data_IF_673387377368
#
_entry.id   IF_673387377368
#
_cell.length_a   1.000
_cell.length_b   1.000
_cell.length_c   1.000
_cell.angle_alpha   90.00
_cell.angle_beta   90.00
_cell.angle_gamma   90.00
#
_symmetry.space_group_name_H-M   'P 1'
#
loop_
_entity.id
_entity.type
_entity.pdbx_description
1 polymer ?
#
# COMPACT_ATOMS: atom_id res chain seq x y z
N UNK A 1 34.94 42.25 -11.65
CA UNK A 1 35.00 40.38 -11.11
C UNK A 1 34.38 40.15 -10.08
N UNK A 2 33.25 39.55 -10.51
CA UNK A 2 32.21 39.03 -8.92
C UNK A 2 31.54 37.97 -9.53
N UNK A 3 32.21 36.74 -9.01
CA UNK A 3 31.82 35.23 -9.14
C UNK A 3 29.81 35.08 -8.77
N UNK A 4 29.42 34.60 -9.91
CA UNK A 4 28.57 34.24 -9.77
C UNK A 4 28.25 33.24 -9.03
N UNK A 5 27.41 32.97 -7.75
CA UNK A 5 27.31 31.43 -7.35
C UNK A 5 25.84 30.80 -7.63
N UNK A 6 25.79 29.73 -8.58
CA UNK A 6 24.98 29.15 -9.15
C UNK A 6 24.50 28.30 -8.12
N UNK A 7 23.46 28.69 -7.76
CA UNK A 7 22.19 27.81 -6.64
C UNK A 7 21.52 26.59 -7.53
N UNK A 8 22.24 25.49 -8.05
CA UNK A 8 21.57 24.12 -8.34
C UNK A 8 20.55 23.98 -7.25
N UNK A 9 19.32 23.16 -7.37
CA UNK A 9 18.94 22.58 -6.33
C UNK A 9 17.22 22.63 -6.85
N UNK A 10 17.07 22.09 -7.72
CA UNK A 10 15.48 21.16 -7.69
C UNK A 10 15.13 19.99 -8.90
N UNK A 11 15.78 18.86 -7.69
CA UNK A 11 16.18 17.81 -8.22
C UNK A 11 15.96 16.19 -7.37
N UNK A 12 14.71 16.49 -6.28
CA UNK A 12 14.64 15.61 -5.52
C UNK A 12 12.80 15.63 -5.23
N UNK A 13 11.86 15.33 -6.12
CA UNK A 13 10.71 15.13 -6.21
C UNK A 13 10.01 13.61 -6.49
N UNK A 14 11.25 12.56 -6.82
CA UNK A 14 11.36 11.28 -7.04
C UNK A 14 11.45 10.07 -6.37
N UNK A 15 12.05 11.00 -4.96
CA UNK A 15 12.85 9.98 -4.44
C UNK A 15 11.73 9.33 -3.19
N UNK A 16 10.73 10.03 -2.48
CA UNK A 16 9.58 9.52 -1.51
C UNK A 16 8.69 8.49 -2.20
N UNK A 17 7.81 8.22 -3.39
CA UNK A 17 7.42 7.42 -3.79
C UNK A 17 7.56 6.37 -3.76
N UNK A 18 9.22 5.94 -3.81
CA UNK A 18 10.27 4.82 -4.27
C UNK A 18 10.49 4.24 -3.09
N UNK A 19 10.47 4.50 -1.91
CA UNK A 19 10.39 4.44 -0.52
C UNK A 19 9.42 3.67 -0.08
N UNK A 20 8.44 4.18 -0.24
CA UNK A 20 7.05 3.40 0.30
C UNK A 20 6.65 1.97 -0.25
N UNK A 21 7.68 1.61 -1.53
CA UNK A 21 7.49 0.84 -2.28
C UNK A 21 8.47 -0.19 -1.86
N UNK A 22 9.61 0.05 -1.18
CA UNK A 22 10.55 -0.62 -1.09
C UNK A 22 10.33 -0.74 0.55
N UNK A 23 9.64 -0.67 1.18
CA UNK A 23 9.31 -0.90 2.56
C UNK A 23 8.44 -2.22 2.20
N UNK A 24 8.29 -2.75 1.27
CA UNK A 24 7.05 -3.73 1.07
C UNK A 24 8.05 -4.77 0.44
N UNK A 25 8.70 -4.91 0.40
CA UNK A 25 9.46 -6.09 0.49
C UNK A 25 9.81 -7.06 1.44
N UNK A 26 8.96 -8.74 1.67
CA UNK A 26 9.56 -8.76 2.74
C UNK A 26 11.22 -9.45 2.60
N UNK A 27 11.93 -9.36 3.76
CA UNK A 27 13.52 -9.37 4.11
C UNK A 27 13.83 -10.80 3.57
N UNK A 28 14.79 -10.49 2.92
CA UNK A 28 15.45 -11.87 2.08
C UNK A 28 16.08 -12.35 3.45
N UNK A 29 15.75 -13.70 3.81
CA UNK A 29 16.54 -14.14 4.90
C UNK A 29 18.15 -14.72 4.24
N UNK A 30 19.16 -14.00 4.60
CA UNK A 30 20.67 -14.29 4.08
C UNK A 30 21.45 -15.26 4.98
N UNK A 31 21.14 -16.26 4.29
CA UNK A 31 21.98 -17.45 4.74
C UNK A 31 22.34 -18.50 3.76
N UNK A 32 23.83 -18.02 3.31
CA UNK A 32 24.77 -18.89 2.37
C UNK A 32 24.66 -19.53 0.89
N UNK A 33 25.64 -19.58 0.42
CA UNK A 33 25.80 -18.85 -0.91
C UNK A 33 26.18 -19.86 -2.34
N UNK A 34 25.95 -19.06 -3.41
CA UNK A 34 26.78 -20.06 -4.28
C UNK A 34 26.50 -19.46 -6.23
N UNK A 35 27.27 -18.57 -6.27
CA UNK A 35 27.21 -18.57 -7.49
C UNK A 35 26.38 -18.25 -8.88
N UNK A 36 27.22 -16.78 -9.66
CA UNK A 36 26.95 -16.90 -10.72
C UNK A 36 26.12 -15.60 -11.72
N UNK A 37 26.68 -14.61 -12.17
CA UNK A 37 26.27 -13.29 -13.44
C UNK A 37 26.13 -14.20 -14.82
N UNK A 38 25.38 -13.87 -15.90
CA UNK A 38 25.53 -13.44 -16.86
C UNK A 38 24.48 -13.39 -17.95
N UNK A 39 24.04 -12.25 -18.54
CA UNK A 39 23.61 -12.01 -19.62
C UNK A 39 22.52 -12.11 -20.18
N UNK A 40 22.24 -10.94 -20.58
CA UNK A 40 21.22 -9.93 -21.33
C UNK A 40 21.72 -9.64 -22.81
N UNK A 41 20.96 -8.91 -23.75
CA UNK A 41 19.78 -9.71 -24.91
C UNK A 41 20.70 -10.24 -26.24
N UNK A 42 19.35 -10.57 -26.57
CA UNK A 42 18.95 -9.93 -28.17
C UNK A 42 17.31 -9.74 -27.86
N UNK A 43 16.82 -8.43 -28.70
CA UNK A 43 15.69 -8.02 -29.12
C UNK A 43 15.37 -9.08 -30.75
N UNK A 44 14.36 -10.15 -30.74
CA UNK A 44 13.53 -10.00 -32.10
C UNK A 44 12.32 -9.93 -31.74
N UNK A 45 11.40 -9.46 -33.03
CA UNK A 45 9.93 -8.97 -33.45
C UNK A 45 9.72 -10.44 -33.84
N UNK A 46 8.30 -10.82 -33.41
CA UNK A 46 7.57 -11.79 -34.35
C UNK A 46 6.35 -11.03 -34.29
N UNK A 47 5.41 -11.18 -35.41
CA UNK A 47 4.31 -10.17 -35.30
C UNK A 47 3.17 -11.43 -35.63
N UNK A 48 2.02 -11.17 -34.83
CA UNK A 48 0.49 -11.16 -35.39
C UNK A 48 0.39 -12.77 -35.90
N UNK A 49 -1.17 -13.24 -35.32
CA UNK A 49 -1.72 -13.30 -36.05
C UNK A 49 -3.64 -12.98 -35.31
N UNK A 50 -4.21 -12.51 -35.63
CA UNK A 50 -5.65 -11.85 -35.50
C UNK A 50 -6.58 -12.62 -34.92
N UNK A 51 -7.66 -11.88 -34.61
CA UNK A 51 -9.12 -11.97 -34.38
C UNK A 51 -9.72 -11.05 -33.50
N UNK A 52 -10.10 -9.87 -33.66
CA UNK A 52 -11.42 -9.31 -34.89
C UNK A 52 -12.33 -8.71 -33.79
N UNK A 53 -12.50 -7.60 -33.25
CA UNK A 53 -13.91 -6.96 -32.84
C UNK A 53 -13.88 -5.61 -32.94
N UNK A 54 -14.36 -4.89 -33.97
CA UNK A 54 -14.75 -3.48 -34.17
C UNK A 54 -14.40 -2.48 -33.30
N UNK A 55 -14.35 -1.53 -33.41
CA UNK A 55 -14.02 0.03 -32.93
C UNK A 55 -15.36 0.68 -33.69
N UNK A 56 -15.85 1.75 -33.03
CA UNK A 56 -15.56 3.10 -33.50
C UNK A 56 -14.81 4.01 -32.38
N UNK A 57 -13.89 5.25 -32.39
CA UNK A 57 -13.90 5.89 -33.69
C UNK A 57 -13.41 7.17 -32.76
N UNK A 58 -12.11 7.30 -33.72
CA UNK A 58 -11.76 9.35 -33.34
C UNK A 58 -11.39 9.69 -31.41
N UNK A 59 -10.63 10.06 -30.89
CA UNK A 59 -10.41 10.91 -30.15
C UNK A 59 -9.15 10.22 -29.30
N UNK A 60 -8.03 11.36 -29.51
CA UNK A 60 -6.44 11.11 -28.85
C UNK A 60 -6.68 11.40 -27.45
N UNK A 61 -6.24 10.65 -26.75
CA UNK A 61 -5.97 10.77 -24.75
C UNK A 61 -5.27 12.13 -24.64
N UNK A 62 -5.85 13.31 -24.86
CA UNK A 62 -5.76 14.67 -24.14
C UNK A 62 -6.17 14.47 -22.71
N UNK A 63 -5.05 13.60 -21.56
CA UNK A 63 -5.26 13.28 -20.16
C UNK A 63 -6.08 14.98 -19.75
N UNK A 64 -7.24 15.70 -20.02
CA UNK A 64 -8.27 16.41 -19.49
C UNK A 64 -8.07 15.89 -18.30
N UNK A 65 -7.38 15.76 -17.24
CA UNK A 65 -7.90 15.71 -15.28
C UNK A 65 -8.02 16.72 -15.13
N UNK A 66 -9.32 17.36 -15.65
CA UNK A 66 -9.64 18.65 -14.71
C UNK A 66 -10.26 18.33 -13.82
N UNK A 67 -10.37 18.73 -12.20
CA UNK A 67 -11.12 19.00 -11.02
C UNK A 67 -12.38 18.48 -12.00
N UNK A 68 -13.15 17.69 -12.26
CA UNK A 68 -14.56 16.92 -12.23
C UNK A 68 -15.15 16.78 -11.38
N UNK A 69 -15.97 17.30 -10.70
CA UNK A 69 -17.18 17.19 -9.51
C UNK A 69 -17.01 15.15 -9.64
N UNK A 70 -16.68 14.58 -8.90
CA UNK A 70 -17.56 13.06 -8.75
C UNK A 70 -18.73 13.21 -8.41
N UNK A 71 -19.11 11.86 -7.74
CA UNK A 71 -20.24 11.84 -7.04
C UNK A 71 -20.04 11.77 -5.59
N UNK A 72 -18.48 11.33 -5.14
CA UNK A 72 -17.75 11.67 -3.76
C UNK A 72 -17.92 12.89 -3.53
N UNK A 73 -17.86 14.06 -4.70
CA UNK A 73 -17.87 15.18 -4.57
C UNK A 73 -19.63 16.20 -4.51
N UNK A 74 -20.56 15.19 -4.01
CA UNK A 74 -21.65 16.19 -3.94
C UNK A 74 -22.09 16.65 -3.22
N UNK A 75 -21.42 15.94 -2.33
CA UNK A 75 -21.88 16.57 -0.23
C UNK A 75 -20.90 18.00 -0.28
N UNK A 76 -19.64 18.50 -1.42
CA UNK A 76 -18.85 19.74 -1.15
C UNK A 76 -19.86 20.37 -1.87
N UNK A 77 -20.19 21.99 -0.29
CA UNK A 77 -21.21 23.05 -1.09
C UNK A 77 -20.22 24.01 -1.65
N UNK A 78 -18.75 23.59 -2.04
CA UNK A 78 -18.19 24.51 -2.56
C UNK A 78 -17.57 23.74 -4.00
N UNK A 79 -17.85 24.19 -5.67
CA UNK A 79 -17.18 23.55 -6.65
C UNK A 79 -16.25 23.55 -6.30
N UNK A 80 -14.93 24.57 -6.27
CA UNK A 80 -13.94 24.51 -6.49
C UNK A 80 -13.25 23.33 -5.31
N UNK A 81 -13.57 23.10 -4.15
CA UNK A 81 -13.03 22.34 -3.20
C UNK A 81 -13.42 21.19 -3.28
N UNK A 82 -12.91 20.23 -4.33
CA UNK A 82 -13.70 18.67 -4.97
C UNK A 82 -11.76 18.06 -4.08
N UNK A 83 -12.29 16.74 -4.51
CA UNK A 83 -11.43 15.91 -4.20
C UNK A 83 -10.41 15.88 -5.57
N UNK A 84 -9.29 15.79 -5.64
CA UNK A 84 -8.52 15.97 -6.38
C UNK A 84 -8.27 17.69 -6.95
N UNK A 85 -8.60 18.71 -6.32
CA UNK A 85 -7.91 19.84 -6.46
C UNK A 85 -6.87 19.89 -6.15
N UNK A 86 -5.92 19.30 -5.50
CA UNK A 86 -4.32 19.71 -5.29
C UNK A 86 -3.69 18.48 -6.83
N UNK A 87 -4.41 17.51 -7.05
CA UNK A 87 -3.63 16.93 -8.14
C UNK A 87 -3.95 17.74 -9.51
N UNK A 88 -4.65 18.74 -9.63
CA UNK A 88 -5.32 19.63 -10.70
C UNK A 88 -4.50 20.92 -10.51
N UNK A 89 -4.19 21.38 -9.32
CA UNK A 89 -3.26 22.24 -8.67
C UNK A 89 -1.38 22.03 -9.72
N UNK A 90 -1.20 20.65 -9.19
CA UNK A 90 0.31 19.87 -9.35
C UNK A 90 0.01 20.42 -11.15
N UNK A 91 -0.80 19.45 -11.63
CA UNK A 91 -0.79 19.22 -13.06
C UNK A 91 -0.79 20.62 -13.68
N UNK A 92 -1.68 22.03 -13.40
CA UNK A 92 -1.51 23.14 -13.79
C UNK A 92 0.34 23.59 -13.78
N UNK A 93 0.92 23.81 -12.24
CA UNK A 93 2.29 23.82 -11.86
C UNK A 93 3.19 22.91 -13.13
N UNK A 94 2.68 21.64 -13.02
CA UNK A 94 3.36 21.11 -14.24
C UNK A 94 3.66 21.78 -15.42
N UNK A 95 2.72 21.78 -16.15
CA UNK A 95 2.55 22.70 -17.42
C UNK A 95 2.96 24.03 -17.33
N UNK A 96 2.87 24.88 -16.20
CA UNK A 96 3.63 25.72 -16.46
C UNK A 96 5.14 25.94 -15.98
N UNK A 97 5.89 24.67 -15.85
CA UNK A 97 7.22 24.28 -16.09
C UNK A 97 7.86 24.85 -15.10
N UNK A 98 9.29 24.28 -14.73
CA UNK A 98 10.08 24.73 -13.70
C UNK A 98 11.01 25.96 -13.86
N UNK A 99 10.19 26.94 -13.48
CA UNK A 99 10.49 28.43 -13.03
C UNK A 99 10.90 28.79 -11.86
N UNK A 100 12.36 29.28 -11.34
CA UNK A 100 12.86 29.47 -10.30
C UNK A 100 12.46 30.60 -9.67
N UNK A 101 11.98 31.84 -10.06
CA UNK A 101 11.20 32.63 -9.99
C UNK A 101 9.79 32.33 -9.65
N UNK A 102 9.43 32.78 -8.15
CA UNK A 102 7.66 32.62 -7.96
C UNK A 102 6.93 33.30 -8.68
N UNK A 103 7.47 34.86 -8.64
CA UNK A 103 6.47 36.03 -9.56
C UNK A 103 6.32 35.83 -11.26
N UNK A 104 7.37 35.03 -11.79
CA UNK A 104 7.13 34.09 -13.17
C UNK A 104 6.42 32.99 -13.39
N UNK A 105 6.74 32.38 -12.11
CA UNK A 105 6.04 31.12 -12.29
C UNK A 105 4.75 31.73 -12.13
N UNK A 106 3.93 32.50 -11.06
CA UNK A 106 2.29 33.06 -10.73
C UNK A 106 1.95 33.43 -12.43
N UNK A 107 2.79 34.64 -12.99
CA UNK A 107 2.60 34.78 -14.42
C UNK A 107 1.69 33.94 -15.56
N UNK A 108 3.00 32.99 -15.67
CA UNK A 108 2.23 31.49 -15.99
C UNK A 108 1.44 31.06 -15.66
N UNK A 109 0.40 30.67 -14.60
CA UNK A 109 0.01 30.15 -13.97
C UNK A 109 -1.77 31.04 -14.44
N UNK A 110 -1.64 31.80 -14.34
CA UNK A 110 -2.89 33.56 -14.77
C UNK A 110 -3.29 32.86 -16.52
N UNK A 111 -1.71 32.78 -17.22
CA UNK A 111 -2.31 32.14 -18.67
C UNK A 111 -2.77 30.90 -18.79
N UNK A 112 -2.36 29.82 -18.18
CA UNK A 112 -3.09 28.49 -18.32
C UNK A 112 -4.26 27.87 -17.42
N UNK A 113 -4.53 28.90 -15.95
CA UNK A 113 -5.74 28.28 -15.23
C UNK A 113 -6.87 27.90 -15.64
N UNK A 114 -7.28 28.76 -16.77
CA UNK A 114 -8.58 28.49 -18.11
C UNK A 114 -8.99 27.13 -18.66
N UNK A 115 -7.60 26.54 -18.50
CA UNK A 115 -7.19 25.16 -19.19
C UNK A 115 -8.16 24.19 -18.10
N UNK A 116 -7.29 24.45 -16.91
CA UNK A 116 -7.45 23.14 -16.03
C UNK A 116 -8.79 23.45 -14.93
N UNK A 117 -9.62 24.80 -15.42
CA UNK A 117 -10.74 25.33 -14.18
C UNK A 117 -11.56 26.11 -15.02
N UNK A 118 -12.99 25.19 -14.75
CA UNK A 118 -14.07 25.95 -15.52
C UNK A 118 -13.98 27.60 -15.05
N UNK A 119 -14.61 28.29 -16.34
CA UNK A 119 -14.36 30.00 -16.37
C UNK A 119 -14.88 30.64 -15.12
N UNK A 120 -15.84 29.93 -14.69
CA UNK A 120 -16.95 30.76 -13.69
C UNK A 120 -15.93 30.45 -12.28
N UNK A 121 -14.84 29.26 -11.96
CA UNK A 121 -13.98 29.28 -11.02
C UNK A 121 -12.29 29.91 -10.95
N UNK A 122 -12.38 30.34 -12.47
CA UNK A 122 -10.70 30.60 -12.83
C UNK A 122 -10.02 31.90 -11.85
N UNK A 123 -10.65 33.08 -11.89
CA UNK A 123 -10.05 33.82 -10.98
C UNK A 123 -9.82 33.24 -9.52
N UNK A 124 -10.81 32.55 -9.16
CA UNK A 124 -10.86 32.01 -7.55
C UNK A 124 -9.46 30.85 -7.60
N UNK A 125 -9.63 29.95 -8.61
CA UNK A 125 -8.64 28.47 -8.34
C UNK A 125 -7.23 29.21 -9.19
N UNK A 126 -7.10 30.29 -9.70
CA UNK A 126 -5.79 31.19 -9.65
C UNK A 126 -5.19 31.88 -8.35
N UNK A 127 -6.33 32.26 -7.50
CA UNK A 127 -5.72 32.91 -6.21
C UNK A 127 -5.36 31.91 -5.48
N UNK A 128 -6.26 30.95 -5.75
CA UNK A 128 -5.59 29.30 -4.31
C UNK A 128 -4.08 28.85 -5.27
N UNK A 129 -3.97 28.86 -6.37
CA UNK A 129 -2.97 28.56 -7.15
C UNK A 129 -1.58 29.04 -6.46
N UNK A 130 -2.00 30.72 -6.41
CA UNK A 130 -0.91 31.51 -6.39
C UNK A 130 -0.29 31.08 -5.08
N UNK A 131 -1.28 31.26 -4.14
CA UNK A 131 -1.29 30.77 -2.72
C UNK A 131 -0.49 29.12 -2.38
N UNK A 132 -0.95 28.06 -3.41
CA UNK A 132 -0.09 27.24 -3.08
C UNK A 132 1.97 27.40 -3.57
N UNK A 133 1.84 28.07 -4.72
CA UNK A 133 3.07 28.85 -4.74
C UNK A 133 3.90 29.25 -3.82
N UNK A 134 3.64 30.42 -2.92
CA UNK A 134 3.47 30.79 -1.60
C UNK A 134 4.12 29.88 -1.15
N UNK A 135 2.94 28.75 -0.43
CA UNK A 135 3.43 28.03 0.80
C UNK A 135 4.16 26.80 -0.09
N UNK A 136 4.60 26.07 -1.18
CA UNK A 136 5.86 25.27 -1.72
C UNK A 136 7.35 26.45 -1.70
N UNK A 137 7.31 27.61 -1.48
CA UNK A 137 8.05 28.50 -1.18
C UNK A 137 8.65 28.33 0.69
N UNK A 138 7.80 28.50 1.10
CA UNK A 138 7.51 28.49 2.80
C UNK A 138 7.73 27.36 3.31
N UNK A 139 7.10 25.98 2.40
CA UNK A 139 7.91 24.54 2.54
C UNK A 139 9.47 24.02 2.79
N UNK A 140 9.99 25.09 1.59
CA UNK A 140 11.53 24.95 1.06
C UNK A 140 11.62 25.63 2.08
N UNK A 141 11.58 26.51 2.99
CA UNK A 141 12.28 27.52 4.34
C UNK A 141 12.29 26.74 5.45
N UNK A 142 11.42 25.28 5.39
CA UNK A 142 11.70 24.72 6.29
C UNK A 142 12.78 23.70 6.78
N UNK A 143 13.72 24.09 7.42
CA UNK A 143 14.90 23.22 7.83
C UNK A 143 14.43 21.45 7.86
N UNK A 144 15.06 20.88 6.96
CA UNK A 144 14.77 19.41 6.75
C UNK A 144 15.26 18.68 8.01
N UNK A 145 13.84 18.19 9.17
CA UNK A 145 14.73 17.39 10.02
C UNK A 145 15.44 16.01 9.32
N UNK A 146 15.13 15.62 8.56
CA UNK A 146 15.88 14.52 7.90
C UNK A 146 17.46 14.36 7.10
N UNK A 147 18.45 15.75 7.31
CA UNK A 147 19.39 16.14 7.67
C UNK A 147 20.19 15.97 8.77
N UNK A 148 19.72 15.54 9.64
CA UNK A 148 20.07 15.75 11.20
C UNK A 148 19.26 14.26 12.32
N UNK A 149 17.81 14.19 11.94
CA UNK A 149 17.37 12.66 12.42
C UNK A 149 17.47 11.77 11.70
N UNK A 150 17.09 10.68 12.88
CA UNK A 150 17.01 9.51 11.91
C UNK A 150 15.25 9.48 11.54
N UNK A 151 14.87 8.91 10.13
CA UNK A 151 13.36 8.97 9.88
C UNK A 151 13.14 7.63 10.35
N UNK A 152 13.16 6.78 11.23
CA UNK A 152 12.93 6.14 11.94
C UNK A 152 12.69 6.29 13.21
N UNK A 153 12.74 7.56 14.06
CA UNK A 153 11.95 7.90 14.94
C UNK A 153 10.47 8.35 14.70
N UNK A 154 9.71 7.71 15.37
CA UNK A 154 8.22 8.39 15.71
C UNK A 154 8.07 9.94 16.29
N UNK A 155 9.24 10.18 16.97
CA UNK A 155 9.04 11.40 17.16
C UNK A 155 9.38 12.84 16.31
N UNK A 156 10.69 12.80 16.01
CA UNK A 156 11.11 13.53 14.45
C UNK A 156 9.97 13.53 13.53
N UNK A 157 9.27 12.30 13.22
CA UNK A 157 8.46 12.22 11.96
C UNK A 157 7.52 12.68 12.62
N UNK A 158 6.40 13.19 13.62
CA UNK A 158 6.08 13.44 14.31
C UNK A 158 5.93 15.36 14.29
N UNK A 159 7.35 15.73 14.54
CA UNK A 159 7.65 17.05 14.58
C UNK A 159 7.23 17.60 13.54
N UNK A 160 8.05 16.68 12.41
CA UNK A 160 7.83 17.72 10.59
C UNK A 160 6.76 16.95 10.12
N UNK A 161 5.60 16.56 10.48
CA UNK A 161 4.32 16.98 9.99
C UNK A 161 3.73 17.85 11.12
N UNK A 162 4.19 18.41 12.25
CA UNK A 162 3.40 19.53 12.54
C UNK A 162 4.08 20.30 12.10
N UNK A 163 5.22 20.12 11.47
CA UNK A 163 5.58 22.17 11.18
C UNK A 163 4.95 21.94 10.04
N UNK A 164 5.27 20.74 8.91
CA UNK A 164 4.27 21.15 7.75
C UNK A 164 2.91 21.69 7.83
N UNK A 165 2.25 20.89 8.80
CA UNK A 165 0.84 21.54 8.95
C UNK A 165 0.46 22.96 9.44
N UNK A 166 1.53 23.34 10.13
CA UNK A 166 1.51 24.39 11.23
C UNK A 166 1.85 25.64 9.88
N UNK A 167 2.81 25.60 8.77
CA UNK A 167 3.16 25.97 7.69
C UNK A 167 1.56 25.95 6.79
N UNK A 168 1.10 25.14 6.32
CA UNK A 168 -0.14 25.02 5.56
C UNK A 168 -1.59 25.52 6.20
N UNK A 169 -1.83 25.74 7.33
CA UNK A 169 -2.24 26.29 8.17
C UNK A 169 -2.12 28.16 8.08
N UNK A 170 -1.23 28.64 7.54
CA UNK A 170 -0.59 30.06 7.29
C UNK A 170 -1.07 30.46 5.76
N UNK A 171 -1.48 29.27 4.84
CA UNK A 171 -1.82 29.76 3.49
C UNK A 171 -3.49 29.08 3.21
N UNK A 172 -3.75 28.72 3.91
CA UNK A 172 -5.44 27.63 3.64
C UNK A 172 -6.14 27.58 5.07
N UNK A 173 -7.18 27.53 5.08
CA UNK A 173 -7.99 27.69 5.76
C UNK A 173 -8.33 26.45 6.25
N UNK A 174 -9.56 26.07 7.39
CA UNK A 174 -10.29 24.91 7.22
C UNK A 174 -10.80 24.38 5.76
N UNK A 175 -11.60 24.60 5.27
CA UNK A 175 -12.42 23.57 3.77
C UNK A 175 -10.97 23.60 3.22
N UNK A 176 -10.16 24.61 2.46
CA UNK A 176 -8.93 24.52 2.05
C UNK A 176 -8.38 23.57 2.12
N UNK A 177 -7.98 23.64 2.96
CA UNK A 177 -6.67 22.38 4.24
C UNK A 177 -7.41 21.08 3.81
N UNK A 178 -8.90 20.86 4.06
CA UNK A 178 -9.08 19.15 3.89
C UNK A 178 -9.17 19.44 2.50
N UNK A 179 -9.65 20.05 1.18
CA UNK A 179 -9.45 19.80 -0.21
C UNK A 179 -8.18 19.28 -0.72
N UNK A 180 -7.02 20.11 0.04
CA UNK A 180 -5.56 19.86 -0.79
C UNK A 180 -5.11 18.79 0.06
N UNK A 181 -5.13 18.25 1.46
CA UNK A 181 -4.40 17.92 2.11
C UNK A 181 -4.70 16.65 2.72
N UNK A 182 -5.87 16.81 3.56
CA UNK A 182 -6.52 15.80 4.66
C UNK A 182 -6.41 14.21 4.09
N UNK A 183 -6.70 14.03 2.99
CA UNK A 183 -6.37 12.81 3.06
C UNK A 183 -4.86 12.05 2.80
N UNK A 184 -3.56 13.57 2.19
CA UNK A 184 -2.45 12.85 2.66
C UNK A 184 -1.76 13.26 4.37
N UNK A 185 -2.35 13.89 5.22
CA UNK A 185 -2.39 14.05 6.79
C UNK A 185 -3.17 12.77 7.31
N UNK A 186 -4.31 12.39 6.81
CA UNK A 186 -4.69 10.82 7.60
C UNK A 186 -3.82 9.89 6.96
N UNK A 187 -3.28 9.26 6.11
CA UNK A 187 -2.02 9.10 5.14
C UNK A 187 -1.02 8.99 6.33
N UNK A 188 -0.60 9.95 6.89
CA UNK A 188 0.58 10.34 7.42
C UNK A 188 0.62 10.00 9.09
N UNK A 189 -0.65 10.09 9.28
CA UNK A 189 -1.04 10.04 10.95
C UNK A 189 -1.29 8.48 10.80
N UNK A 190 -2.15 7.67 9.94
CA UNK A 190 -2.01 6.80 10.03
C UNK A 190 -0.49 5.51 10.18
N UNK A 191 0.53 6.59 9.43
CA UNK A 191 1.98 5.52 9.31
C UNK A 191 2.33 5.81 9.97
N UNK A 192 2.58 7.11 10.98
CA UNK A 192 2.91 7.12 12.30
C UNK A 192 2.42 6.70 13.02
N UNK A 193 1.16 6.51 13.14
CA UNK A 193 0.82 5.21 14.38
C UNK A 193 0.72 4.04 14.20
N UNK A 194 1.21 3.12 13.29
CA UNK A 194 1.49 2.15 12.63
C UNK A 194 3.28 1.94 13.26
N UNK A 195 3.92 3.19 13.00
CA UNK A 195 5.47 2.76 13.53
C UNK A 195 5.95 2.94 15.29
N UNK A 196 4.35 3.86 15.63
CA UNK A 196 4.61 3.84 17.19
C UNK A 196 3.86 2.35 17.74
N UNK A 197 3.29 1.99 17.18
CA UNK A 197 2.83 0.77 17.52
C UNK A 197 3.86 -0.71 17.42
N UNK A 198 4.30 -0.43 16.01
CA UNK A 198 5.68 -1.53 16.09
C UNK A 198 6.91 -1.05 17.21
N UNK A 199 6.68 -0.19 17.59
CA UNK A 199 7.80 0.09 18.38
C UNK A 199 7.68 0.19 19.99
N UNK A 200 6.44 -0.26 20.47
CA UNK A 200 6.17 0.04 21.40
C UNK A 200 6.26 -1.52 22.09
N UNK A 201 7.69 -1.49 23.06
CA UNK A 201 7.44 -2.95 24.08
C UNK A 201 6.74 -3.28 24.77
N UNK A 202 5.77 -2.41 24.99
CA UNK A 202 4.74 -2.59 26.48
C UNK A 202 3.72 -3.20 25.93
N UNK A 203 2.97 -2.79 24.82
CA UNK A 203 1.90 -3.56 24.50
C UNK A 203 1.95 -5.13 24.06
N UNK A 204 0.39 -5.82 25.07
CA UNK A 204 0.20 -7.12 24.86
C UNK A 204 -0.08 -7.71 23.15
N UNK A 205 0.10 -8.42 22.79
CA UNK A 205 -0.62 -8.85 21.43
C UNK A 205 -2.22 -8.46 21.16
N UNK A 206 -3.33 -8.24 21.97
CA UNK A 206 -4.25 -8.05 22.02
C UNK A 206 -4.24 -6.30 21.68
N UNK A 207 -3.54 -5.36 22.70
CA UNK A 207 -3.27 -4.51 23.15
C UNK A 207 -2.87 -3.83 21.71
N UNK A 208 -1.82 -4.13 20.78
CA UNK A 208 -1.11 -4.29 19.45
C UNK A 208 -2.44 -4.19 18.29
N UNK A 209 -3.16 -5.37 18.61
CA UNK A 209 -4.36 -5.41 17.36
C UNK A 209 -4.77 -4.45 17.79
N UNK A 210 -5.64 -3.97 18.86
CA UNK A 210 -6.46 -2.76 19.15
C UNK A 210 -5.88 -1.55 18.39
N UNK A 211 -4.97 -1.08 18.97
CA UNK A 211 -4.10 -0.21 19.00
C UNK A 211 -3.95 -0.20 16.89
N UNK A 212 -3.89 -1.35 16.16
CA UNK A 212 -3.55 -1.11 14.94
C UNK A 212 -5.08 -0.80 14.11
N UNK A 213 -5.60 -1.35 14.74
CA UNK A 213 -7.74 -0.85 13.97
C UNK A 213 -8.08 0.04 14.23
N UNK A 214 -7.42 0.77 15.38
CA UNK A 214 -7.84 1.89 15.58
C UNK A 214 -7.02 3.13 14.72
N UNK A 215 -5.80 2.75 14.41
CA UNK A 215 -5.13 3.36 13.85
C UNK A 215 -5.77 3.44 12.22
N UNK A 216 -6.16 2.07 11.61
CA UNK A 216 -6.81 1.97 10.47
C UNK A 216 -8.20 3.26 10.42
N UNK A 217 -9.03 3.50 11.72
CA UNK A 217 -9.79 4.36 11.49
C UNK A 217 -9.41 5.91 11.06
N UNK A 218 -8.21 5.92 10.61
CA UNK A 218 -7.97 7.49 10.51
C UNK A 218 -7.53 7.21 9.34
N UNK A 219 -7.54 6.38 8.23
CA UNK A 219 -8.06 6.41 6.66
C UNK A 219 -9.27 6.52 6.39
N UNK A 220 -9.54 7.59 5.06
CA UNK A 220 -10.27 7.29 4.44
C UNK A 220 -11.73 5.97 4.47
N UNK A 221 -12.89 6.08 4.50
CA UNK A 221 -13.99 5.12 3.92
C UNK A 221 -13.21 4.45 2.71
N UNK A 222 -13.01 4.72 1.28
CA UNK A 222 -12.31 4.48 0.69
C UNK A 222 -11.15 3.40 0.83
N UNK A 223 -10.40 3.92 1.34
CA UNK A 223 -8.91 3.52 1.96
C UNK A 223 -9.02 2.34 2.61
N UNK A 224 -9.84 2.31 3.84
CA UNK A 224 -10.32 1.45 4.51
C UNK A 224 -10.77 -0.13 3.75
N UNK A 225 -11.80 0.00 2.94
CA UNK A 225 -12.32 -0.68 2.29
C UNK A 225 -11.29 -1.45 1.08
N UNK A 226 -10.76 -0.97 0.21
CA UNK A 226 -9.46 -1.09 -0.54
C UNK A 226 -8.45 -2.21 0.46
N UNK A 227 -7.74 -1.85 1.70
CA UNK A 227 -7.41 -2.55 2.34
C UNK A 227 -7.89 -3.77 3.10
N UNK A 228 -9.13 -4.11 4.02
CA UNK A 228 -9.81 -4.59 3.98
C UNK A 228 -10.11 -5.70 2.73
N UNK A 229 -10.24 -5.28 1.32
CA UNK A 229 -10.31 -5.91 0.61
C UNK A 229 -9.21 -6.67 0.39
N UNK A 230 -7.99 -6.40 0.55
CA UNK A 230 -6.67 -6.73 0.29
C UNK A 230 -6.29 -7.51 1.23
N UNK A 231 -6.78 -7.80 2.39
CA UNK A 231 -6.55 -8.33 3.69
C UNK A 231 -7.59 -9.45 4.02
N UNK A 232 -8.89 -9.45 3.44
CA UNK A 232 -9.54 -10.30 3.64
C UNK A 232 -8.98 -11.86 3.47
N UNK A 233 -8.53 -12.16 2.98
CA UNK A 233 -7.71 -13.80 2.92
C UNK A 233 -7.35 -13.65 4.38
N UNK A 234 -6.53 -13.21 4.74
CA UNK A 234 -5.73 -13.15 6.18
C UNK A 234 -6.45 -12.80 7.29
N UNK A 235 -7.87 -12.75 7.11
CA UNK A 235 -9.10 -12.40 8.28
C UNK A 235 -9.37 -13.40 8.26
N UNK A 236 -10.15 -14.52 7.38
CA UNK A 236 -10.22 -15.52 7.07
C UNK A 236 -9.39 -16.62 7.13
N UNK A 237 -8.61 -16.43 7.24
CA UNK A 237 -6.83 -17.54 7.99
C UNK A 237 -6.95 -17.42 9.70
N UNK A 238 -7.38 -16.44 10.11
CA UNK A 238 -7.18 -15.78 11.58
C UNK A 238 -8.26 -16.68 12.05
N UNK A 239 -9.72 -16.32 11.13
CA UNK A 239 -10.91 -16.93 11.77
C UNK A 239 -10.96 -18.54 11.59
N UNK A 240 -10.43 -19.09 10.71
CA UNK A 240 -9.92 -20.63 11.19
C UNK A 240 -9.28 -20.88 12.39
N UNK A 241 -8.11 -19.84 12.12
CA UNK A 241 -7.26 -20.82 13.52
C UNK A 241 -7.77 -20.11 15.32
N UNK A 242 -8.61 -19.37 15.01
CA UNK A 242 -9.73 -19.18 16.23
C UNK A 242 -10.53 -20.63 16.63
N UNK A 243 -11.38 -20.77 15.23
CA UNK A 243 -11.79 -21.55 15.57
C UNK A 243 -11.20 -23.50 15.71
N UNK A 244 -10.25 -23.76 15.22
CA UNK A 244 -9.43 -24.80 16.06
C UNK A 244 -8.62 -24.22 17.41
N UNK A 245 -8.01 -22.94 17.55
CA UNK A 245 -8.09 -23.36 19.26
C UNK A 245 -9.45 -23.48 19.85
N UNK A 246 -10.09 -23.02 19.68
CA UNK A 246 -11.60 -23.03 20.19
C UNK A 246 -11.93 -24.18 19.98
N UNK A 247 -11.46 -25.54 19.38
CA UNK A 247 -12.36 -26.87 18.91
C UNK A 247 -13.90 -26.72 18.42
N UNK A 248 -14.29 -25.35 17.82
CA UNK A 248 -15.15 -24.93 16.92
C UNK A 248 -16.07 -26.17 16.10
N UNK A 249 -17.58 -26.28 16.03
CA UNK A 249 -18.13 -27.10 15.40
C UNK A 249 -18.38 -26.77 14.81
N UNK A 250 -18.70 -27.48 13.57
CA UNK A 250 -18.95 -27.19 11.63
C UNK A 250 -19.93 -26.41 11.62
N UNK A 251 -20.98 -26.23 12.76
CA UNK A 251 -22.16 -26.10 12.92
C UNK A 251 -21.87 -24.31 12.97
N UNK A 252 -20.68 -24.23 14.22
CA UNK A 252 -20.41 -22.73 14.58
C UNK A 252 -20.13 -22.39 13.62
N UNK A 253 -19.03 -22.83 12.57
CA UNK A 253 -17.76 -22.40 12.08
C UNK A 253 -18.67 -21.89 10.47
N UNK A 254 -19.68 -22.59 10.30
CA UNK A 254 -20.27 -22.34 9.12
C UNK A 254 -21.66 -20.95 9.64
N UNK A 255 -22.24 -21.39 10.36
CA UNK A 255 -23.37 -19.91 10.77
C UNK A 255 -22.88 -18.60 10.62
N UNK A 256 -21.33 -18.69 11.74
CA UNK A 256 -20.28 -17.16 11.78
C UNK A 256 -19.97 -17.18 10.39
N UNK A 257 -19.35 -17.50 9.24
CA UNK A 257 -18.87 -17.31 7.70
C UNK A 257 -19.96 -16.80 7.08
N UNK A 258 -20.81 -17.79 7.45
CA UNK A 258 -22.30 -16.87 6.57
C UNK A 258 -23.00 -15.93 6.45
N UNK A 259 -23.06 -15.66 8.13
CA UNK A 259 -23.22 -14.16 8.73
C UNK A 259 -22.31 -13.33 8.14
N UNK A 260 -20.76 -13.26 7.60
CA UNK A 260 -19.77 -12.56 7.50
C UNK A 260 -19.72 -12.44 5.83
N UNK A 261 -19.33 -13.44 5.66
CA UNK A 261 -19.20 -13.47 4.29
C UNK A 261 -19.79 -14.38 3.19
N UNK A 262 -21.15 -14.73 3.64
CA UNK A 262 -22.08 -15.31 3.36
C UNK A 262 -21.91 -16.71 2.74
N UNK A 263 -23.27 -17.75 2.62
CA UNK A 263 -23.11 -18.74 2.18
C UNK A 263 -22.57 -19.78 1.49
N UNK A 264 -22.17 -19.04 0.18
CA UNK A 264 -21.08 -19.25 -0.80
C UNK A 264 -19.80 -19.82 -0.41
N UNK A 265 -19.23 -18.41 0.59
CA UNK A 265 -17.85 -18.32 0.84
C UNK A 265 -17.76 -19.20 2.26
N UNK A 266 -18.91 -19.02 2.89
CA UNK A 266 -18.43 -20.75 4.22
C UNK A 266 -19.02 -21.97 3.47
N UNK A 267 -19.69 -22.30 2.72
CA UNK A 267 -19.39 -23.74 2.05
C UNK A 267 -17.86 -23.72 1.24
N UNK A 268 -17.01 -22.57 0.59
CA UNK A 268 -15.96 -22.72 0.19
C UNK A 268 -14.90 -22.96 1.10
N UNK A 269 -15.00 -21.99 2.60
CA UNK A 269 -14.03 -22.27 3.76
C UNK A 269 -14.33 -23.84 4.62
N UNK A 270 -15.61 -23.81 4.36
CA UNK A 270 -15.42 -25.35 4.82
C UNK A 270 -14.84 -26.79 4.03
N UNK A 271 -15.12 -26.35 2.78
CA UNK A 271 -14.44 -27.54 1.96
C UNK A 271 -12.66 -27.33 2.28
N UNK A 272 -12.05 -25.51 1.89
CA UNK A 272 -11.13 -25.66 2.66
C UNK A 272 -10.23 -26.32 3.76
N UNK A 273 -10.71 -26.16 4.92
CA UNK A 273 -10.93 -26.99 6.56
C UNK A 273 -11.16 -28.56 5.98
N UNK A 274 -11.70 -28.81 5.23
CA UNK A 274 -11.48 -30.35 4.98
C UNK A 274 -10.04 -31.10 4.38
N UNK A 275 -10.13 -30.27 3.09
CA UNK A 275 -8.91 -30.01 2.27
C UNK A 275 -7.57 -30.40 3.28
N UNK A 276 -7.28 -29.30 4.31
CA UNK A 276 -6.12 -29.03 5.10
C UNK A 276 -6.36 -30.42 5.84
N UNK A 277 -7.32 -30.69 6.59
CA UNK A 277 -7.35 -31.71 7.61
C UNK A 277 -6.75 -32.99 6.85
N UNK A 278 -7.53 -33.47 6.04
CA UNK A 278 -7.13 -34.29 4.81
C UNK A 278 -5.60 -34.29 4.43
N UNK A 279 -5.02 -33.01 4.06
CA UNK A 279 -3.33 -33.11 3.44
C UNK A 279 -2.38 -32.88 5.04
N UNK A 280 -3.31 -32.69 6.14
CA UNK A 280 -2.76 -33.02 7.41
C UNK A 280 -2.44 -34.44 7.71
N UNK A 281 -3.43 -35.04 8.00
CA UNK A 281 -3.24 -36.71 8.26
C UNK A 281 -2.83 -36.82 6.49
N UNK A 282 -2.49 -36.87 6.28
CA UNK A 282 -1.27 -37.93 5.30
C UNK A 282 -0.08 -37.05 5.20
N UNK A 283 0.37 -36.12 5.86
CA UNK A 283 1.60 -35.73 6.43
C UNK A 283 1.87 -36.17 7.39
N UNK A 284 1.17 -36.52 8.61
CA UNK A 284 1.15 -37.15 9.90
C UNK A 284 1.60 -38.61 9.20
N UNK A 285 0.58 -39.35 8.54
CA UNK A 285 1.15 -40.78 8.18
C UNK A 285 2.86 -40.78 7.47
N UNK A 286 2.59 -39.71 6.38
CA UNK A 286 4.21 -39.67 5.98
C UNK A 286 5.17 -39.72 6.91
N UNK A 287 5.50 -38.62 7.97
CA UNK A 287 5.75 -38.53 8.59
C UNK A 287 6.21 -39.66 9.90
N UNK A 288 5.29 -40.24 9.94
CA UNK A 288 5.59 -41.56 11.24
C UNK A 288 6.54 -42.11 10.37
N UNK A 289 5.92 -42.79 8.91
CA UNK A 289 6.43 -43.76 8.27
C UNK A 289 8.16 -43.42 8.08
N UNK A 290 8.50 -42.72 7.75
CA UNK A 290 9.91 -41.51 8.13
C UNK A 290 10.94 -41.76 9.45
N UNK A 291 9.95 -42.21 10.22
CA UNK A 291 10.50 -41.95 11.21
C UNK A 291 10.67 -43.14 12.03
N UNK A 292 10.17 -44.42 11.35
CA UNK A 292 9.86 -45.50 12.08
C UNK A 292 11.16 -46.39 10.86
N UNK A 293 10.58 -46.33 9.73
CA UNK A 293 11.80 -47.01 8.68
C UNK A 293 13.16 -46.23 8.43
N UNK A 294 13.41 -45.07 8.42
CA UNK A 294 14.45 -43.68 8.05
C UNK A 294 13.49 -43.68 6.43
N UNK A 295 14.18 -42.16 6.08
CA UNK A 295 13.18 -41.56 4.87
C UNK A 295 13.44 -41.99 3.60
N UNK A 296 15.21 -43.08 3.41
CA UNK A 296 15.41 -43.50 2.29
C UNK A 296 14.94 -44.77 2.59
N UNK A 297 13.44 -44.99 2.63
CA UNK A 297 13.40 -46.63 3.39
C UNK A 297 12.26 -46.91 1.76
N UNK A 298 12.41 -48.26 1.03
CA UNK A 298 11.41 -48.06 0.23
C UNK A 298 9.61 -47.80 0.56
N UNK A 299 9.66 -48.24 1.71
CA UNK A 299 8.37 -48.10 2.13
C UNK A 299 7.93 -46.46 2.32
N UNK A 300 8.61 -45.88 3.31
CA UNK A 300 8.56 -43.95 2.77
C UNK A 300 8.04 -43.88 1.27
N UNK A 301 9.26 -43.66 0.37
CA UNK A 301 9.19 -43.22 -0.78
C UNK A 301 7.91 -43.92 -1.53
N UNK A 302 7.64 -45.35 -1.60
CA UNK A 302 5.91 -45.80 -1.94
C UNK A 302 4.70 -44.72 -1.02
N UNK A 303 4.97 -44.91 -0.21
CA UNK A 303 3.95 -43.62 0.99
C UNK A 303 3.80 -42.61 -0.02
N UNK A 304 4.99 -42.03 -0.19
CA UNK A 304 4.79 -40.77 -0.46
C UNK A 304 4.46 -40.67 -2.12
N UNK A 305 4.65 -41.71 -3.08
CA UNK A 305 3.55 -41.37 -4.15
C UNK A 305 2.48 -41.90 -4.08
N UNK A 306 2.00 -42.77 -3.27
CA UNK A 306 1.00 -43.39 -3.19
C UNK A 306 -0.35 -42.02 -2.35
N UNK A 307 -0.17 -41.00 -1.40
CA UNK A 307 -0.81 -40.08 -0.52
C UNK A 307 -0.23 -38.41 -1.37
N UNK A 308 0.42 -38.59 -2.23
CA UNK A 308 1.06 -37.33 -2.75
C UNK A 308 0.96 -37.15 -4.13
N UNK A 309 0.48 -36.05 -4.71
CA UNK A 309 0.59 -36.13 -6.35
C UNK A 309 1.93 -35.70 -6.67
N UNK A 310 2.18 -35.33 -8.12
CA UNK A 310 3.58 -35.06 -8.41
C UNK A 310 4.16 -33.27 -7.76
N UNK A 311 2.87 -33.05 -8.23
CA UNK A 311 2.47 -30.95 -7.67
C UNK A 311 3.02 -30.86 -6.35
N UNK A 312 1.71 -32.00 -5.25
CA UNK A 312 2.23 -32.00 -3.47
C UNK A 312 3.40 -32.53 -3.35
N UNK A 313 4.21 -32.97 -4.32
CA UNK A 313 5.61 -33.73 -3.26
C UNK A 313 6.59 -32.60 -4.01
N UNK A 314 6.25 -31.45 -4.54
CA UNK A 314 7.43 -30.26 -4.53
C UNK A 314 7.49 -29.29 -3.39
N UNK A 315 5.91 -29.46 -2.49
CA UNK A 315 5.71 -28.87 -1.41
C UNK A 315 6.12 -29.58 -0.14
N UNK A 316 6.75 -30.65 -0.14
CA UNK A 316 6.71 -31.81 0.83
C UNK A 316 7.36 -31.43 2.04
N UNK A 317 8.52 -30.95 1.40
CA UNK A 317 10.01 -30.76 2.32
C UNK A 317 9.64 -29.38 2.59
N UNK A 318 8.70 -28.29 2.20
CA UNK A 318 8.43 -27.12 2.98
C UNK A 318 7.66 -27.13 4.10
N UNK A 319 6.40 -28.05 3.86
CA UNK A 319 5.48 -28.63 4.42
C UNK A 319 5.94 -28.79 5.87
N UNK A 320 7.05 -30.08 5.77
CA UNK A 320 7.38 -30.85 7.21
C UNK A 320 8.21 -29.77 7.88
N UNK A 321 9.07 -29.02 7.13
CA UNK A 321 9.74 -27.91 8.19
C UNK A 321 9.14 -26.90 8.66
N UNK A 322 7.93 -26.30 7.98
CA UNK A 322 7.13 -25.05 8.65
C UNK A 322 6.54 -26.20 9.92
N UNK A 323 5.98 -27.26 10.06
CA UNK A 323 5.19 -28.35 10.88
C UNK A 323 6.74 -28.43 12.14
N UNK A 324 7.43 -28.74 11.71
CA UNK A 324 8.55 -28.67 13.10
C UNK A 324 8.97 -27.12 13.10
N UNK A 325 8.59 -26.35 12.82
CA UNK A 325 8.69 -24.80 13.25
C UNK A 325 7.61 -24.69 14.34
N UNK A 326 6.54 -24.79 13.38
CA UNK A 326 5.17 -25.27 14.41
C UNK A 326 4.79 -25.70 15.90
N UNK A 327 5.84 -26.88 16.00
CA UNK A 327 5.94 -27.86 16.89
C UNK A 327 7.02 -27.52 18.02
N UNK A 328 8.16 -26.53 17.77
CA UNK A 328 9.17 -26.19 19.01
C UNK A 328 8.52 -25.36 19.83
N UNK A 329 8.59 -26.07 21.41
CA UNK A 329 8.45 -25.15 22.57
C UNK A 329 8.62 -23.77 22.48
N UNK A 330 7.79 -23.18 23.16
CA UNK A 330 8.67 -21.69 23.20
C UNK A 330 9.90 -22.10 24.13
N UNK A 331 11.00 -22.07 23.68
CA UNK A 331 12.16 -22.76 24.36
C UNK A 331 12.55 -21.49 25.43
N UNK A 332 11.99 -21.64 26.94
CA UNK A 332 13.09 -21.23 27.97
C UNK A 332 13.89 -20.19 28.25
#
# INVERSE_FOLDING_TARGET
MQRSRVIAGVAVLAAVAGAALWWFQPAPEAGAPGTAVLGAPPTAERQAAALGAAAPGGGAPGSAVGARRSAADADLSDPLLVQGLRDTLEALLMEAGDVSDPAALKQRLAALVGRHFPAALAARALALAERYVDYRVALGQLKSPAATQDLNDPRALRDAMQARDKVRLQFFDGAEYDALFAREAALDRYTLARLEIARNTGLSPEQRAQALQAADSELPPERRAERAASTEHMAAAAQTAAFNAQNASDLTRHQARSAQYGEAAAHALAQLDRDEQHWQQRLDQYSQARAQQGDQSAAAQQLRQQLFSSEEQQRLDAALALRRLGTAPAGS
#
